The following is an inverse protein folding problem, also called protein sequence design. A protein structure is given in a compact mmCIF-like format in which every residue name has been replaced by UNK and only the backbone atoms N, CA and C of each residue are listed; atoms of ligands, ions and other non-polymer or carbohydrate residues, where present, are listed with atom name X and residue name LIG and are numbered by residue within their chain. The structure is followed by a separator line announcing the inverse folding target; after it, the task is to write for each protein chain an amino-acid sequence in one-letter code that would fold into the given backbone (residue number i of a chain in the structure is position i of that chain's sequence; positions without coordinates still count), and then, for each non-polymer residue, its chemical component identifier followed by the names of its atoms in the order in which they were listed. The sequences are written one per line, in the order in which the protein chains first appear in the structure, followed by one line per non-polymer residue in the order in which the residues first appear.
data_IF_926614097320
#
_entry.id   IF_926614097320
#
_cell.length_a   1.000
_cell.length_b   1.000
_cell.length_c   1.000
_cell.angle_alpha   90.00
_cell.angle_beta   90.00
_cell.angle_gamma   90.00
#
_symmetry.space_group_name_H-M   'P 1'
#
loop_
_entity.id
_entity.type
_entity.pdbx_description
1 polymer ?
#
# COMPACT_ATOMS: atom_id res chain seq x y z
N UNK A 1 -3.55 14.22 -5.12
CA UNK A 1 -4.35 14.66 -6.45
C UNK A 1 -5.79 14.23 -6.10
N UNK A 2 -6.64 15.35 -6.69
CA UNK A 2 -7.92 15.07 -7.23
C UNK A 2 -8.04 14.26 -8.02
N UNK A 3 -9.24 13.98 -8.23
CA UNK A 3 -9.32 13.24 -9.53
C UNK A 3 -9.64 14.43 -10.61
N UNK A 4 -10.07 15.61 -10.55
CA UNK A 4 -9.37 16.86 -11.74
C UNK A 4 -8.32 17.17 -11.93
N UNK A 5 -7.85 17.01 -10.98
CA UNK A 5 -6.39 17.05 -11.01
C UNK A 5 -5.51 16.43 -11.66
N UNK A 6 -5.93 15.08 -11.70
CA UNK A 6 -5.57 13.57 -12.66
C UNK A 6 -5.71 14.10 -13.99
N UNK A 7 -7.03 14.51 -14.36
CA UNK A 7 -7.85 14.53 -15.71
C UNK A 7 -6.60 15.66 -16.61
N UNK A 8 -6.34 17.20 -15.40
CA UNK A 8 -5.76 17.84 -16.09
C UNK A 8 -4.04 17.81 -16.27
N UNK A 9 -3.76 16.92 -15.44
CA UNK A 9 -2.47 16.20 -16.18
C UNK A 9 -2.57 15.76 -17.34
N UNK A 10 -3.80 14.26 -17.14
CA UNK A 10 -3.59 13.35 -18.44
C UNK A 10 -3.60 14.27 -19.64
N UNK A 11 -4.60 15.17 -19.49
CA UNK A 11 -4.97 15.91 -21.02
C UNK A 11 -3.32 16.76 -21.32
N UNK A 12 -2.43 17.37 -20.29
CA UNK A 12 -1.41 17.58 -20.58
C UNK A 12 -0.43 16.98 -21.16
N UNK A 13 -0.49 15.89 -20.98
CA UNK A 13 0.30 14.40 -21.20
C UNK A 13 -0.05 13.73 -22.64
N UNK A 14 -1.04 13.91 -22.80
CA UNK A 14 -1.69 12.94 -23.88
C UNK A 14 -1.55 14.21 -24.88
N UNK A 15 -1.55 15.65 -24.85
CA UNK A 15 -1.41 16.85 -26.05
C UNK A 15 -0.15 16.83 -26.08
N UNK A 16 1.07 15.93 -24.98
CA UNK A 16 2.38 16.65 -25.42
C UNK A 16 2.73 15.18 -26.17
N UNK A 17 2.04 13.66 -25.73
CA UNK A 17 2.02 12.88 -26.97
C UNK A 17 1.54 12.67 -28.00
N UNK A 18 0.72 13.62 -28.42
CA UNK A 18 0.64 13.82 -29.86
C UNK A 18 0.92 14.13 -31.15
N UNK A 19 2.02 15.70 -29.75
CA UNK A 19 2.64 16.91 -30.72
C UNK A 19 3.80 16.02 -31.39
N UNK A 20 3.27 15.70 -33.11
CA UNK A 20 4.51 15.12 -33.49
C UNK A 20 6.07 15.35 -33.70
N UNK A 21 5.97 16.72 -33.63
CA UNK A 21 7.67 17.67 -33.26
C UNK A 21 8.12 17.42 -32.19
N UNK A 22 7.41 17.11 -31.25
CA UNK A 22 8.28 16.73 -29.72
C UNK A 22 8.33 15.06 -29.91
N UNK A 23 7.10 14.23 -30.06
CA UNK A 23 7.37 12.80 -30.27
C UNK A 23 6.87 12.43 -31.41
N UNK A 24 7.44 11.14 -32.19
CA UNK A 24 7.19 11.08 -33.37
C UNK A 24 6.40 9.63 -33.31
N UNK A 25 7.01 8.62 -31.74
CA UNK A 25 6.29 7.38 -32.04
C UNK A 25 4.72 7.29 -31.80
N UNK A 26 4.34 8.30 -31.19
CA UNK A 26 2.46 8.03 -31.08
C UNK A 26 1.89 7.58 -32.28
N UNK A 27 2.47 8.31 -33.44
CA UNK A 27 1.90 8.52 -34.77
C UNK A 27 2.46 7.28 -35.64
N UNK A 28 4.00 6.85 -35.17
CA UNK A 28 4.31 5.43 -35.76
C UNK A 28 4.26 4.29 -35.49
N UNK A 29 3.47 4.17 -33.57
CA UNK A 29 2.86 3.05 -33.45
C UNK A 29 1.49 2.62 -33.99
N UNK A 30 1.02 4.27 -34.19
CA UNK A 30 -0.72 4.13 -34.42
C UNK A 30 -0.68 3.64 -35.75
N UNK A 31 0.09 4.25 -36.64
CA UNK A 31 0.46 4.24 -38.15
C UNK A 31 0.97 2.92 -38.36
N UNK A 32 1.67 1.81 -37.63
CA UNK A 32 2.44 0.30 -37.72
C UNK A 32 1.24 -0.28 -37.52
N UNK A 33 0.42 -0.12 -36.49
CA UNK A 33 -0.34 -1.30 -35.65
C UNK A 33 -1.76 -1.14 -36.03
N UNK A 34 -2.47 -0.01 -36.47
CA UNK A 34 -3.23 0.22 -36.94
C UNK A 34 -3.92 0.84 -38.47
N UNK A 35 -2.70 1.18 -38.83
CA UNK A 35 -2.88 1.48 -40.17
C UNK A 35 -2.34 0.48 -41.24
N UNK A 36 -1.19 0.01 -41.14
CA UNK A 36 -0.63 -0.75 -42.07
C UNK A 36 -0.29 -2.05 -41.07
N UNK A 37 -1.11 -2.33 -39.93
CA UNK A 37 -1.25 -3.96 -39.59
C UNK A 37 -0.18 -4.77 -39.27
N UNK A 38 1.11 -4.06 -39.55
CA UNK A 38 2.43 -5.02 -39.47
C UNK A 38 2.73 -5.39 -38.31
N UNK A 39 2.75 -7.01 -38.36
CA UNK A 39 3.47 -7.81 -36.96
C UNK A 39 4.90 -7.48 -36.45
N UNK A 40 5.56 -6.59 -37.45
CA UNK A 40 6.89 -6.56 -36.68
C UNK A 40 6.59 -5.60 -35.62
N UNK A 41 7.89 -5.24 -34.81
CA UNK A 41 8.18 -4.38 -34.18
C UNK A 41 8.10 -2.59 -34.39
N UNK A 42 7.49 -1.83 -33.99
CA UNK A 42 7.30 -0.53 -35.02
C UNK A 42 9.09 0.19 -34.26
N UNK A 43 9.64 0.80 -34.88
CA UNK A 43 10.57 1.81 -34.35
C UNK A 43 10.44 2.94 -33.58
N UNK A 44 10.38 2.60 -32.86
CA UNK A 44 10.03 3.55 -31.37
C UNK A 44 11.33 4.43 -31.18
N UNK A 45 11.52 5.58 -30.65
CA UNK A 45 12.63 6.30 -30.51
C UNK A 45 12.69 6.96 -29.07
N UNK A 46 13.47 6.85 -27.81
CA UNK A 46 14.89 5.53 -28.44
C UNK A 46 14.14 3.87 -28.61
N UNK A 47 15.12 3.15 -29.03
CA UNK A 47 14.82 1.99 -29.26
C UNK A 47 15.02 0.83 -28.05
N UNK A 48 15.75 1.31 -27.03
CA UNK A 48 16.09 0.42 -25.87
C UNK A 48 15.74 1.61 -24.16
N UNK A 49 14.92 0.81 -23.80
CA UNK A 49 14.85 1.41 -22.01
C UNK A 49 16.22 1.95 -21.74
N UNK A 50 17.44 1.71 -21.63
CA UNK A 50 18.75 2.17 -21.36
C UNK A 50 19.04 3.56 -21.99
N UNK A 51 18.14 3.70 -23.11
CA UNK A 51 18.64 4.87 -23.98
C UNK A 51 17.47 6.37 -23.11
N UNK A 52 17.06 5.86 -22.63
CA UNK A 52 15.67 6.90 -21.78
C UNK A 52 16.41 8.00 -21.32
N UNK A 53 16.81 9.30 -21.14
CA UNK A 53 16.71 10.39 -20.23
C UNK A 53 15.50 10.26 -19.13
N UNK A 54 15.39 10.21 -18.15
CA UNK A 54 14.61 10.07 -16.99
C UNK A 54 14.72 12.03 -16.84
N UNK A 55 15.48 12.47 -16.95
CA UNK A 55 15.28 14.07 -16.44
C UNK A 55 14.62 14.32 -17.30
N UNK A 56 15.10 14.77 -18.79
CA UNK A 56 14.70 15.23 -19.61
C UNK A 56 13.04 14.43 -20.05
N UNK A 57 12.77 13.04 -19.72
CA UNK A 57 11.43 12.90 -20.12
C UNK A 57 10.42 13.67 -18.52
N UNK A 58 11.12 13.71 -17.28
CA UNK A 58 10.15 14.09 -16.70
C UNK A 58 10.02 15.70 -16.98
N UNK A 59 10.80 16.51 -17.23
CA UNK A 59 10.54 17.94 -17.45
C UNK A 59 9.76 17.77 -18.77
N UNK A 60 9.73 17.65 -19.53
CA UNK A 60 8.50 17.59 -20.50
C UNK A 60 7.38 17.07 -20.18
N UNK A 61 6.87 16.20 -19.55
CA UNK A 61 5.82 15.18 -20.23
C UNK A 61 4.86 15.81 -18.90
N UNK A 62 5.68 15.77 -17.72
CA UNK A 62 5.19 16.36 -16.17
C UNK A 62 5.41 17.60 -15.56
N UNK A 63 6.25 18.61 -16.35
CA UNK A 63 6.17 20.22 -15.96
C UNK A 63 4.85 20.79 -16.19
N UNK A 64 4.69 21.92 -15.11
CA UNK A 64 3.68 22.45 -15.18
C UNK A 64 2.79 23.02 -16.16
N UNK A 65 3.70 22.82 -17.30
CA UNK A 65 3.61 24.12 -18.47
C UNK A 65 3.59 23.29 -19.40
N UNK A 66 2.14 23.43 -20.49
CA UNK A 66 2.26 22.53 -21.78
C UNK A 66 3.26 23.21 -22.87
N UNK A 67 3.77 22.26 -23.57
CA UNK A 67 4.56 22.60 -24.89
C UNK A 67 3.97 23.41 -25.48
N UNK A 68 5.34 24.68 -25.83
CA UNK A 68 4.39 26.26 -26.55
C UNK A 68 3.57 26.06 -27.98
N UNK A 69 3.97 24.88 -28.67
CA UNK A 69 3.26 24.27 -29.53
C UNK A 69 1.80 23.88 -29.11
N UNK A 70 1.62 23.53 -28.48
CA UNK A 70 0.03 22.63 -28.60
C UNK A 70 -0.72 23.52 -27.52
N UNK A 71 -2.01 23.61 -28.41
CA UNK A 71 -3.48 24.42 -27.94
C UNK A 71 -3.89 22.99 -26.98
N UNK A 72 -3.87 23.40 -25.46
CA UNK A 72 -4.45 22.35 -24.81
C UNK A 72 -6.11 22.86 -24.46
N UNK A 73 -6.99 21.98 -24.73
CA UNK A 73 -8.43 22.62 -24.05
C UNK A 73 -8.11 22.67 -22.34
N UNK A 74 -8.73 23.83 -21.94
CA UNK A 74 -8.87 23.54 -20.56
C UNK A 74 -9.94 23.12 -19.73
N UNK A 75 -9.79 21.97 -19.04
CA UNK A 75 -10.89 20.92 -18.50
C UNK A 75 -11.86 21.71 -17.72
N UNK A 76 -11.29 23.23 -17.08
CA UNK A 76 -12.03 23.58 -16.06
C UNK A 76 -13.26 24.13 -17.15
N UNK A 77 -13.66 24.66 -18.05
CA UNK A 77 -14.63 25.13 -18.94
C UNK A 77 -16.25 23.75 -19.09
N UNK A 78 -15.52 22.17 -18.60
CA UNK A 78 -16.15 21.37 -18.85
C UNK A 78 -17.23 21.40 -17.56
N UNK A 79 -18.10 21.60 -17.80
CA UNK A 79 -19.79 21.65 -16.39
C UNK A 79 -19.83 19.80 -15.93
N UNK A 80 -19.06 19.46 -15.25
CA UNK A 80 -19.97 18.22 -14.99
C UNK A 80 -20.53 18.20 -14.03
N UNK A 81 -21.73 17.14 -13.94
CA UNK A 81 -22.66 17.28 -12.61
C UNK A 81 -21.41 16.39 -11.34
N UNK A 82 -20.96 15.70 -11.28
CA UNK A 82 -19.71 15.53 -10.30
C UNK A 82 -18.86 16.20 -9.95
N UNK A 83 -18.89 16.19 -8.62
CA UNK A 83 -17.97 16.85 -7.46
C UNK A 83 -16.67 16.07 -7.82
N UNK A 84 -15.23 17.02 -7.88
CA UNK A 84 -14.20 16.34 -7.60
C UNK A 84 -14.08 15.34 -6.38
N UNK A 85 -13.14 14.16 -5.92
CA UNK A 85 -12.79 13.89 -4.82
C UNK A 85 -11.88 13.52 -4.94
N UNK A 86 -10.93 12.71 -4.04
CA UNK A 86 -9.60 12.44 -3.80
C UNK A 86 -9.92 10.88 -3.58
N UNK A 87 -10.42 9.98 -3.13
CA UNK A 87 -10.95 8.76 -3.38
C UNK A 87 -12.10 8.46 -3.71
N UNK A 88 -12.26 7.26 -4.35
CA UNK A 88 -13.58 6.98 -4.52
C UNK A 88 -14.67 6.88 -3.87
N UNK A 89 -15.76 7.41 -3.48
CA UNK A 89 -17.18 7.59 -3.21
C UNK A 89 -17.54 6.33 -3.10
N UNK A 90 -17.59 5.97 -3.27
CA UNK A 90 -18.62 4.08 -3.75
C UNK A 90 -17.27 2.94 -3.86
N UNK A 91 -15.78 3.30 -3.25
CA UNK A 91 -14.83 2.31 -2.79
C UNK A 91 -15.24 1.10 -1.95
N UNK A 92 -16.18 1.46 -0.91
CA UNK A 92 -16.76 0.32 -0.20
C UNK A 92 -17.21 -1.26 -0.38
N UNK A 93 -18.10 -0.84 -1.90
CA UNK A 93 -18.79 -1.70 -2.32
C UNK A 93 -17.51 -2.89 -3.27
N UNK A 94 -16.27 -2.23 -3.09
CA UNK A 94 -15.45 -3.38 -4.08
C UNK A 94 -14.75 -4.44 -2.73
N UNK A 95 -13.35 -4.92 -2.92
CA UNK A 95 -12.80 -5.58 -1.97
C UNK A 95 -12.29 -5.12 -1.12
N UNK A 96 -11.60 -5.41 0.50
CA UNK A 96 -10.76 -4.80 1.13
C UNK A 96 -9.63 -4.86 0.49
N UNK A 97 -8.93 -3.19 0.79
CA UNK A 97 -7.91 -2.77 0.28
C UNK A 97 -6.71 -3.24 0.87
N UNK A 98 -5.56 -3.65 0.63
CA UNK A 98 -4.58 -4.06 1.24
C UNK A 98 -4.26 -3.30 2.08
N UNK A 99 -4.32 -2.11 2.33
CA UNK A 99 -4.09 -1.41 3.15
C UNK A 99 -5.29 -1.11 4.40
N UNK A 100 -6.43 -1.54 3.86
CA UNK A 100 -7.79 -1.65 5.25
C UNK A 100 -7.62 -3.14 6.05
N UNK A 101 -6.41 -3.96 5.24
CA UNK A 101 -6.22 -5.34 6.03
C UNK A 101 -4.91 -4.99 6.79
N UNK A 102 -4.20 -4.44 6.08
CA UNK A 102 -2.98 -3.64 7.46
C UNK A 102 -3.62 -3.14 8.64
N UNK A 103 -4.27 -2.03 8.55
CA UNK A 103 -4.66 -1.60 9.31
C UNK A 103 -5.56 -2.84 10.70
N UNK A 104 -6.29 -3.40 9.85
CA UNK A 104 -6.75 -4.96 10.88
C UNK A 104 -5.40 -5.78 11.06
N UNK A 105 -4.37 -6.32 10.66
CA UNK A 105 -3.39 -6.43 11.28
C UNK A 105 -2.76 -6.20 12.28
N UNK A 106 -2.56 -4.45 12.23
CA UNK A 106 -1.21 -3.53 12.88
C UNK A 106 -2.45 -3.10 14.39
N UNK A 107 -3.91 -3.38 14.22
CA UNK A 107 -5.00 -2.48 15.02
C UNK A 107 -5.03 -1.31 15.12
N UNK A 108 -4.99 -0.46 14.50
CA UNK A 108 -4.66 0.65 13.87
C UNK A 108 -6.30 1.14 13.44
N UNK A 109 -7.25 0.06 13.74
CA UNK A 109 -8.78 0.27 13.58
C UNK A 109 -9.14 0.74 14.72
N UNK A 110 -9.98 2.04 14.74
CA UNK A 110 -11.09 2.58 16.09
C UNK A 110 -12.15 2.09 15.93
N UNK A 111 -12.23 1.09 17.28
CA UNK A 111 -13.05 0.10 17.95
C UNK A 111 -12.73 -1.17 17.71
N UNK A 112 -11.78 -1.43 16.88
CA UNK A 112 -11.67 -3.04 17.41
C UNK A 112 -10.54 -3.11 17.81
N UNK A 113 -10.51 -3.73 19.55
CA UNK A 113 -9.87 -3.63 20.73
C UNK A 113 -7.89 -3.19 20.41
N UNK A 114 -7.20 -2.24 20.98
CA UNK A 114 -6.42 -2.11 20.50
C UNK A 114 -5.48 -3.40 21.25
N UNK A 115 -4.00 -3.70 21.00
CA UNK A 115 -3.03 -4.82 21.12
C UNK A 115 -3.36 -5.80 21.54
N UNK A 116 -4.39 -6.46 21.01
CA UNK A 116 -4.69 -8.11 20.74
C UNK A 116 -3.94 -8.55 19.09
N UNK A 117 -3.20 -9.67 19.54
CA UNK A 117 -2.35 -10.34 18.65
C UNK A 117 -3.37 -11.09 18.29
N UNK A 118 -4.29 -10.99 16.73
CA UNK A 118 -5.02 -11.54 16.16
C UNK A 118 -4.16 -12.90 15.15
N UNK A 119 -5.25 -13.81 15.70
CA UNK A 119 -4.63 -15.42 14.61
C UNK A 119 -5.30 -14.79 12.92
N UNK A 120 -4.96 -15.87 12.26
CA UNK A 120 -5.66 -15.99 10.76
C UNK A 120 -6.79 -16.11 10.59
N UNK A 121 -7.23 -17.17 11.34
CA UNK A 121 -8.80 -17.32 11.72
C UNK A 121 -9.70 -16.19 12.17
N UNK A 122 -9.04 -15.94 12.59
CA UNK A 122 -10.39 -14.88 13.72
C UNK A 122 -9.94 -13.67 12.84
N UNK A 123 -9.14 -12.84 12.13
CA UNK A 123 -9.08 -11.72 11.07
C UNK A 123 -9.88 -12.23 9.40
N UNK A 124 -9.72 -13.63 9.16
CA UNK A 124 -10.69 -13.99 8.55
C UNK A 124 -11.77 -13.84 8.68
N UNK A 125 -12.61 -14.40 9.80
CA UNK A 125 -13.59 -14.39 9.95
C UNK A 125 -14.55 -13.17 10.58
N UNK A 126 -13.57 -11.91 10.82
CA UNK A 126 -13.85 -10.36 11.38
C UNK A 126 -14.14 -10.17 9.74
N UNK A 127 -13.62 -10.15 9.40
CA UNK A 127 -13.71 -9.45 7.69
C UNK A 127 -14.46 -9.56 6.67
N UNK A 128 -14.47 -11.36 6.66
CA UNK A 128 -15.94 -11.84 6.31
C UNK A 128 -17.35 -11.35 6.79
N UNK A 129 -17.54 -11.36 7.93
CA UNK A 129 -18.37 -10.68 8.76
C UNK A 129 -18.85 -9.50 8.17
N UNK A 130 -17.80 -8.38 7.78
CA UNK A 130 -17.82 -6.91 7.60
C UNK A 130 -18.18 -7.01 6.30
N UNK A 131 -17.89 -7.89 5.34
CA UNK A 131 -18.31 -7.67 3.94
C UNK A 131 -19.29 -8.54 3.32
N UNK A 132 -19.90 -9.37 4.58
CA UNK A 132 -21.48 -10.08 4.44
C UNK A 132 -21.44 -11.22 3.36
N UNK A 133 -19.72 -11.69 3.81
CA UNK A 133 -19.36 -13.01 2.56
C UNK A 133 -19.03 -12.96 1.59
N UNK A 134 -18.74 -11.60 1.25
CA UNK A 134 -18.89 -11.46 -0.26
C UNK A 134 -17.42 -12.65 -0.58
N UNK A 135 -18.18 -13.02 -1.82
CA UNK A 135 -17.21 -14.42 -2.71
C UNK A 135 -15.88 -13.38 -3.23
N UNK A 136 -14.48 -13.99 -3.11
CA UNK A 136 -13.38 -13.49 -2.99
C UNK A 136 -12.86 -12.80 -2.19
N UNK A 137 -13.36 -12.53 -0.88
CA UNK A 137 -12.45 -11.67 0.33
C UNK A 137 -12.16 -12.57 0.83
N UNK A 138 -12.33 -13.97 1.05
CA UNK A 138 -11.45 -14.70 1.71
C UNK A 138 -10.22 -14.80 0.70
N UNK A 139 -10.15 -15.49 -0.43
CA UNK A 139 -8.95 -15.69 -1.25
C UNK A 139 -8.25 -14.34 -1.27
N UNK A 140 -8.69 -12.81 -0.91
CA UNK A 140 -7.79 -12.09 -0.95
C UNK A 140 -7.27 -11.61 -0.14
N UNK A 141 -7.67 -11.96 1.03
CA UNK A 141 -6.96 -12.04 2.51
C UNK A 141 -6.38 -12.98 2.71
N UNK A 142 -6.19 -14.33 2.12
CA UNK A 142 -5.16 -14.96 1.87
C UNK A 142 -4.41 -14.79 1.53
N UNK A 143 -4.18 -14.16 -0.32
CA UNK A 143 -3.51 -13.96 -0.88
C UNK A 143 -2.21 -13.05 -0.03
N UNK A 144 -3.14 -12.18 0.51
CA UNK A 144 -2.36 -10.91 1.30
C UNK A 144 -1.64 -11.19 2.35
N UNK A 145 -2.53 -12.04 3.31
CA UNK A 145 -1.24 -12.60 4.88
C UNK A 145 -0.58 -13.37 4.55
N UNK A 146 -0.44 -14.24 3.24
CA UNK A 146 0.67 -15.07 2.83
C UNK A 146 1.68 -14.21 2.10
N UNK A 147 1.52 -13.25 1.79
CA UNK A 147 2.59 -12.21 1.02
C UNK A 147 3.11 -11.61 1.98
N UNK A 148 2.27 -10.92 2.64
CA UNK A 148 2.93 -9.61 3.49
C UNK A 148 3.32 -9.81 4.89
N UNK A 149 2.43 -11.11 5.45
CA UNK A 149 2.84 -11.75 6.38
C UNK A 149 3.56 -11.99 7.26
N UNK A 150 3.98 -12.47 8.23
CA UNK A 150 4.86 -13.66 9.09
C UNK A 150 3.77 -14.43 10.37
N UNK A 151 3.96 -15.21 10.29
CA UNK A 151 3.55 -16.33 11.76
C UNK A 151 4.48 -15.83 12.70
N UNK A 152 4.21 -15.36 13.80
CA UNK A 152 5.32 -15.09 15.01
C UNK A 152 4.81 -16.38 16.19
N UNK A 153 4.98 -17.53 16.26
CA UNK A 153 4.84 -18.25 17.40
C UNK A 153 5.16 -17.90 19.26
N UNK A 154 4.21 -17.59 19.50
CA UNK A 154 4.10 -16.91 21.34
C UNK A 154 5.29 -17.72 21.97
N UNK A 155 5.59 -17.34 22.85
CA UNK A 155 6.44 -18.03 23.87
C UNK A 155 5.73 -19.33 24.24
N UNK A 156 6.53 -20.81 24.29
CA UNK A 156 5.99 -21.65 24.83
C UNK A 156 6.24 -21.68 26.35
N UNK A 157 5.00 -21.64 27.02
CA UNK A 157 4.89 -21.34 28.46
C UNK A 157 5.29 -22.50 29.55
N UNK A 158 6.36 -22.93 30.13
CA UNK A 158 6.99 -23.70 30.64
C UNK A 158 5.72 -24.98 30.32
N UNK A 159 6.07 -25.85 30.46
CA UNK A 159 5.55 -27.82 29.96
C UNK A 159 5.66 -28.17 31.75
N UNK A 160 4.68 -28.54 32.76
CA UNK A 160 5.35 -29.14 33.80
C UNK A 160 4.64 -30.33 33.78
N UNK A 161 5.73 -31.55 33.92
CA UNK A 161 5.22 -32.68 33.43
C UNK A 161 4.46 -33.39 34.51
N UNK A 162 3.89 -32.88 35.28
CA UNK A 162 2.65 -33.82 36.50
C UNK A 162 1.01 -33.35 36.33
N UNK A 163 0.64 -33.43 34.88
CA UNK A 163 -0.86 -33.50 34.84
C UNK A 163 -1.04 -34.54 34.09
N UNK A 164 -1.25 -35.51 34.62
CA UNK A 164 -2.04 -36.79 33.65
C UNK A 164 -3.33 -36.65 33.41
N UNK A 165 -4.01 -36.85 32.16
CA UNK A 165 -5.60 -36.97 32.15
C UNK A 165 -5.86 -35.62 31.43
N UNK A 166 -6.08 -35.99 29.96
CA UNK A 166 -7.21 -35.13 29.23
C UNK A 166 -7.44 -33.55 29.38
N UNK A 167 -7.33 -33.19 27.86
CA UNK A 167 -6.72 -31.91 27.47
C UNK A 167 -5.41 -30.81 27.56
N UNK A 168 -5.12 -30.20 26.55
CA UNK A 168 -4.15 -29.81 26.20
C UNK A 168 -2.66 -30.01 25.49
N UNK A 169 -3.79 -30.03 24.14
CA UNK A 169 -2.07 -29.11 23.08
C UNK A 169 -3.05 -28.03 23.19
N UNK A 170 -2.81 -27.14 23.71
CA UNK A 170 -3.22 -25.55 24.12
C UNK A 170 -3.19 -24.86 22.26
N UNK A 171 -3.53 -24.89 21.33
CA UNK A 171 -3.18 -23.62 20.34
C UNK A 171 -1.96 -22.98 20.21
N UNK A 172 -0.77 -22.97 20.36
CA UNK A 172 0.62 -22.21 19.67
C UNK A 172 -0.27 -20.90 19.42
N UNK A 173 -0.35 -20.28 20.27
CA UNK A 173 -1.38 -18.93 19.58
C UNK A 173 -0.03 -18.07 18.94
N UNK A 174 -0.02 -18.31 17.65
CA UNK A 174 0.61 -17.86 16.58
C UNK A 174 -0.10 -16.74 15.61
N UNK A 175 0.50 -15.66 16.08
CA UNK A 175 -0.03 -14.47 15.54
C UNK A 175 0.71 -13.96 14.55
N UNK A 176 -0.19 -13.24 13.68
CA UNK A 176 0.06 -12.71 12.56
C UNK A 176 1.15 -11.07 12.36
N UNK A 177 2.05 -10.81 12.05
CA UNK A 177 2.85 -9.53 11.85
C UNK A 177 3.04 -9.13 10.93
N UNK A 178 2.97 -7.69 10.75
CA UNK A 178 3.85 -6.87 9.16
C UNK A 178 5.24 -7.74 8.77
N UNK A 179 5.69 -8.10 7.86
CA UNK A 179 6.74 -8.51 7.33
C UNK A 179 7.58 -7.05 7.62
N UNK A 180 7.10 -5.67 7.76
CA UNK A 180 8.49 -4.80 7.63
C UNK A 180 8.89 -4.33 8.90
N UNK A 181 7.73 -5.33 10.29
CA UNK A 181 8.27 -5.34 11.91
C UNK A 181 9.33 -5.71 12.27
N UNK A 182 9.92 -6.75 11.49
CA UNK A 182 10.81 -7.32 11.54
C UNK A 182 12.81 -6.40 11.97
N UNK A 183 12.54 -5.58 11.59
CA UNK A 183 13.96 -4.74 11.58
C UNK A 183 13.95 -4.14 12.82
N UNK A 184 13.18 -4.18 14.31
CA UNK A 184 13.39 -3.53 15.49
C UNK A 184 13.63 -4.43 16.32
N UNK A 185 14.50 -5.21 16.47
CA UNK A 185 14.83 -6.39 17.72
C UNK A 185 16.85 -6.39 17.89
N UNK A 186 16.82 -4.89 18.03
CA UNK A 186 18.23 -4.74 19.26
C UNK A 186 18.29 -3.76 20.11
N UNK A 187 17.83 -3.18 20.94
CA UNK A 187 19.02 -3.78 22.08
C UNK A 187 18.12 -3.66 23.84
N UNK A 188 18.31 -4.48 24.14
CA UNK A 188 17.64 -4.59 25.90
C UNK A 188 18.50 -3.73 26.36
N UNK A 189 17.72 -2.85 26.88
CA UNK A 189 18.72 -2.07 28.15
C UNK A 189 17.53 -2.62 29.08
N UNK A 190 18.59 -3.81 30.17
CA UNK A 190 18.88 -3.94 31.66
C UNK A 190 18.40 -3.27 32.65
N UNK A 191 17.33 -3.51 33.25
CA UNK A 191 16.58 -2.36 34.92
C UNK A 191 17.66 -2.98 35.52
N UNK A 192 18.83 -2.32 35.93
CA UNK A 192 19.66 -2.16 36.60
C UNK A 192 18.67 -2.01 38.02
N UNK A 193 19.20 -2.60 39.27
CA UNK A 193 17.96 -2.43 40.71
C UNK A 193 18.92 -1.51 41.02
N UNK A 194 17.93 -0.56 41.74
CA UNK A 194 17.90 0.04 42.37
C UNK A 194 17.32 0.22 44.42
N UNK A 195 17.71 -0.43 44.82
CA UNK A 195 17.59 -1.11 46.26
C UNK A 195 17.57 0.63 46.73
N UNK A 196 16.80 1.18 48.16
CA UNK A 196 16.65 2.03 48.81
C UNK A 196 17.73 2.48 50.00
N UNK A 197 18.51 3.28 50.29
CA UNK A 197 19.32 4.28 51.16
C UNK A 197 19.54 5.62 51.16
N UNK A 198 19.20 6.67 52.24
CA UNK A 198 18.31 6.22 53.59
C UNK A 198 18.92 7.33 54.07
N UNK A 199 17.84 7.76 54.35
CA UNK A 199 17.75 9.20 55.38
C UNK A 199 18.93 9.32 55.99
N UNK A 200 19.30 10.93 55.84
CA UNK A 200 20.53 11.01 57.18
C UNK A 200 20.17 12.92 56.91
N UNK A 201 20.16 13.58 58.29
CA UNK A 201 19.78 15.39 58.27
C UNK A 201 20.97 15.81 58.13
N UNK A 202 21.13 16.92 58.55
CA UNK A 202 21.66 18.16 58.67
C UNK A 202 22.66 18.85 58.44
N UNK A 203 22.25 20.23 57.82
CA UNK A 203 22.77 21.51 58.29
C UNK A 203 24.33 21.98 57.87
N UNK A 204 24.42 23.12 57.94
CA UNK A 204 25.67 24.08 58.11
C UNK A 204 26.52 24.68 56.74
N UNK A 205 26.27 25.88 56.82
CA UNK A 205 26.95 27.07 55.93
C UNK A 205 26.98 27.07 54.48
#
# INVERSE_FOLDING_TARGET
MSIDDCFAMEMRLAATCCDVKSHPDFVTGVKHLLVNKQKSRPGWRPSEIDEVDLAALTTKYFSNRAASSTHIVRLEGLKTQMKSYHEYPHSKYGLPSEELIKAFVTGDVKGTSGHLALTRQELLQLVLGLYNHKIGVQHKLIDVLDRRTVVKVGPVGNYNPHTTHNSIIKLVNSYIVPRHCLSATAVAVKPELAQPSGMQDSSFN
#
